data_IF_349754806361
#
_entry.id   IF_349754806361
#
_cell.length_a   1.000
_cell.length_b   1.000
_cell.length_c   1.000
_cell.angle_alpha   90.00
_cell.angle_beta   90.00
_cell.angle_gamma   90.00
#
_symmetry.space_group_name_H-M   'P 1'
#
loop_
_entity.id
_entity.type
_entity.pdbx_description
1 polymer ?
#
# COMPACT_ATOMS: atom_id res chain seq x y z
N UNK A 1 29.27 -23.56 -6.40
CA UNK A 1 29.51 -23.35 -7.41
C UNK A 1 28.03 -23.36 -7.88
N UNK A 2 26.96 -24.54 -7.90
CA UNK A 2 25.98 -24.21 -8.47
C UNK A 2 25.05 -23.36 -7.41
N UNK A 3 25.14 -23.32 -6.30
CA UNK A 3 24.04 -22.19 -5.47
C UNK A 3 24.30 -20.67 -6.41
N UNK A 4 25.50 -19.96 -6.38
CA UNK A 4 25.46 -18.90 -6.98
C UNK A 4 25.25 -18.95 -8.50
N UNK A 5 25.03 -20.29 -9.25
CA UNK A 5 24.24 -20.66 -10.68
C UNK A 5 22.88 -20.22 -10.56
N UNK A 6 22.35 -20.72 -9.94
CA UNK A 6 20.59 -20.62 -9.46
C UNK A 6 20.54 -19.70 -9.23
N UNK A 7 20.57 -18.56 -8.37
CA UNK A 7 20.85 -17.80 -8.08
C UNK A 7 20.69 -16.77 -8.94
N UNK A 8 21.68 -16.84 -9.89
CA UNK A 8 21.71 -15.82 -11.16
C UNK A 8 21.20 -16.27 -12.32
N UNK A 9 20.46 -17.68 -12.77
CA UNK A 9 19.28 -18.09 -13.02
C UNK A 9 17.77 -17.05 -13.02
N UNK A 10 17.96 -17.41 -11.75
CA UNK A 10 16.22 -16.55 -10.99
C UNK A 10 16.72 -15.49 -10.88
N UNK A 11 17.03 -14.81 -10.63
CA UNK A 11 17.24 -13.41 -11.18
C UNK A 11 17.56 -13.33 -12.31
N UNK A 12 18.01 -13.41 -13.36
CA UNK A 12 17.61 -13.12 -14.90
C UNK A 12 16.46 -13.30 -15.37
N UNK A 13 15.92 -14.64 -14.76
CA UNK A 13 13.83 -14.99 -14.97
C UNK A 13 13.10 -14.36 -14.33
N UNK A 14 13.81 -13.46 -12.93
CA UNK A 14 12.49 -12.20 -12.83
C UNK A 14 12.93 -10.74 -13.50
N UNK A 15 13.95 -10.89 -13.79
CA UNK A 15 13.89 -9.49 -15.13
C UNK A 15 13.24 -9.33 -16.12
N UNK A 16 13.47 -10.52 -16.48
CA UNK A 16 12.49 -10.99 -18.06
C UNK A 16 11.30 -10.77 -17.34
N UNK A 17 10.81 -11.72 -16.47
CA UNK A 17 9.36 -11.68 -16.29
C UNK A 17 8.82 -10.04 -15.54
N UNK A 18 9.69 -9.49 -14.77
CA UNK A 18 9.10 -8.38 -14.88
C UNK A 18 9.13 -7.33 -15.89
N UNK A 19 10.25 -7.39 -16.92
CA UNK A 19 9.94 -6.71 -18.32
C UNK A 19 8.91 -6.98 -19.26
N UNK A 20 8.26 -8.36 -19.38
CA UNK A 20 7.04 -9.03 -20.46
C UNK A 20 6.45 -8.37 -19.65
N UNK A 21 6.30 -8.78 -18.31
CA UNK A 21 4.61 -8.51 -17.20
C UNK A 21 3.94 -6.82 -17.40
N UNK A 22 5.16 -5.84 -17.04
CA UNK A 22 5.08 -4.77 -16.93
C UNK A 22 5.17 -4.23 -18.44
N UNK A 23 5.42 -4.62 -19.57
CA UNK A 23 5.68 -3.97 -20.40
C UNK A 23 4.40 -4.71 -21.11
N UNK A 24 3.62 -5.50 -20.88
CA UNK A 24 2.67 -6.03 -21.93
C UNK A 24 1.20 -4.96 -21.15
N UNK A 25 1.51 -4.95 -19.74
CA UNK A 25 0.45 -4.17 -18.64
C UNK A 25 0.70 -2.57 -19.46
N UNK A 26 1.88 -1.76 -19.61
CA UNK A 26 2.23 -0.91 -20.21
C UNK A 26 1.63 -0.38 -21.49
N UNK A 27 1.65 -1.64 -22.46
CA UNK A 27 1.86 -1.58 -23.70
C UNK A 27 -0.35 -1.43 -23.75
N UNK A 28 -0.90 -2.77 -22.99
CA UNK A 28 -2.45 -2.28 -22.97
C UNK A 28 -2.87 -0.81 -22.13
N UNK A 29 -2.05 -0.15 -21.40
CA UNK A 29 -2.37 1.00 -20.60
C UNK A 29 -2.48 2.09 -21.92
N UNK A 30 -1.73 2.09 -22.48
CA UNK A 30 -1.50 2.99 -24.16
C UNK A 30 -2.52 2.82 -25.22
N UNK A 31 -2.63 1.70 -25.36
CA UNK A 31 -3.72 1.27 -26.13
C UNK A 31 -5.26 1.02 -25.66
N UNK A 32 -5.58 1.45 -24.04
CA UNK A 32 -6.74 0.80 -23.79
C UNK A 32 -7.99 2.35 -23.99
N UNK A 33 -8.11 2.90 -25.03
CA UNK A 33 -9.59 3.80 -25.72
C UNK A 33 -10.62 3.69 -24.69
N UNK A 34 -11.24 2.47 -24.58
CA UNK A 34 -12.39 1.87 -24.36
C UNK A 34 -12.30 2.20 -22.28
N UNK A 35 -10.98 2.25 -21.44
CA UNK A 35 -11.00 1.85 -20.31
C UNK A 35 -10.85 3.63 -19.58
N UNK A 36 -10.66 4.24 -20.57
CA UNK A 36 -9.57 5.55 -20.18
C UNK A 36 -11.08 6.78 -20.65
N UNK A 37 -11.25 7.84 -19.95
CA UNK A 37 -12.00 8.92 -20.69
C UNK A 37 -10.89 10.03 -21.26
N UNK A 38 -9.98 9.68 -21.76
CA UNK A 38 -8.90 10.41 -22.33
C UNK A 38 -8.53 9.37 -23.30
N UNK A 39 -8.07 10.20 -24.42
CA UNK A 39 -7.54 9.65 -25.52
C UNK A 39 -5.70 9.23 -25.54
N UNK A 40 -5.28 8.58 -25.61
CA UNK A 40 -3.74 8.76 -25.67
C UNK A 40 -3.28 9.85 -26.06
N UNK A 41 -3.59 10.60 -26.99
CA UNK A 41 -3.17 12.01 -28.23
C UNK A 41 -2.78 13.06 -27.15
N UNK A 42 -4.10 13.07 -26.29
CA UNK A 42 -3.87 14.26 -24.64
C UNK A 42 -2.99 14.18 -23.89
N UNK A 43 -2.42 12.95 -23.24
CA UNK A 43 -1.40 11.77 -22.71
C UNK A 43 -0.16 12.84 -22.89
N UNK A 44 -0.08 12.60 -24.48
CA UNK A 44 1.51 12.18 -24.90
C UNK A 44 1.99 13.44 -24.78
N UNK A 45 1.68 15.44 -24.91
CA UNK A 45 2.80 15.68 -24.60
C UNK A 45 2.77 16.14 -22.81
N UNK A 46 2.07 15.53 -22.24
CA UNK A 46 2.38 15.22 -20.53
C UNK A 46 3.19 14.59 -20.47
N UNK A 47 3.69 13.19 -21.04
CA UNK A 47 4.42 12.27 -21.23
C UNK A 47 5.93 12.46 -21.92
N UNK A 48 5.95 13.38 -22.76
CA UNK A 48 6.82 13.94 -23.67
C UNK A 48 7.63 15.27 -22.73
N UNK A 49 6.99 15.72 -21.77
CA UNK A 49 7.66 16.93 -20.96
C UNK A 49 8.05 16.19 -19.64
N UNK A 50 7.59 14.98 -19.24
CA UNK A 50 7.74 14.00 -18.28
C UNK A 50 9.18 13.52 -18.62
N UNK A 51 9.28 12.86 -19.65
CA UNK A 51 10.36 12.12 -20.56
C UNK A 51 11.97 13.18 -20.77
N UNK A 52 11.47 14.59 -21.03
CA UNK A 52 12.69 15.62 -20.92
C UNK A 52 13.30 15.56 -19.47
N UNK A 53 12.05 15.96 -19.26
CA UNK A 53 12.61 16.23 -17.36
C UNK A 53 13.05 15.27 -16.87
N UNK A 54 13.14 13.82 -16.84
CA UNK A 54 13.59 12.93 -16.14
C UNK A 54 15.53 12.66 -17.52
N UNK A 55 15.27 12.73 -19.21
CA UNK A 55 16.33 12.98 -19.71
C UNK A 55 17.70 13.88 -19.12
N UNK A 56 16.75 15.23 -19.11
CA UNK A 56 17.39 16.56 -18.64
C UNK A 56 18.10 15.90 -16.92
N UNK A 57 17.76 15.24 -16.29
CA UNK A 57 17.97 15.23 -14.84
C UNK A 57 18.93 14.25 -14.94
N UNK A 58 18.73 13.07 -15.54
CA UNK A 58 19.71 11.76 -16.05
C UNK A 58 20.97 12.69 -16.53
N UNK A 59 20.75 13.69 -17.26
CA UNK A 59 22.10 14.09 -18.33
C UNK A 59 22.50 15.02 -17.16
N UNK A 60 22.19 15.98 -16.26
CA UNK A 60 22.72 16.72 -15.25
C UNK A 60 23.32 15.75 -14.22
N UNK A 61 22.87 14.58 -13.57
CA UNK A 61 23.21 13.77 -12.96
C UNK A 61 24.71 13.27 -13.79
N UNK A 62 24.83 13.15 -14.71
CA UNK A 62 25.55 11.97 -15.48
C UNK A 62 27.16 12.94 -15.21
N UNK A 63 27.11 14.70 -15.44
CA UNK A 63 28.20 15.27 -15.48
C UNK A 63 28.67 15.61 -13.81
N UNK A 64 27.56 15.28 -12.97
CA UNK A 64 28.30 15.67 -11.43
C UNK A 64 29.33 14.26 -10.91
N UNK A 65 30.00 14.49 -10.73
CA UNK A 65 31.46 14.08 -9.84
C UNK A 65 30.43 13.31 -8.89
N UNK A 66 30.55 12.05 -8.27
CA UNK A 66 30.22 11.21 -7.77
C UNK A 66 30.45 11.76 -6.35
N UNK A 67 31.57 11.81 -6.08
CA UNK A 67 31.99 12.30 -4.25
C UNK A 67 31.37 13.51 -4.22
N UNK A 68 31.35 14.69 -5.16
CA UNK A 68 30.75 15.59 -5.01
C UNK A 68 29.11 15.42 -4.25
N UNK A 69 28.06 14.49 -5.06
CA UNK A 69 27.02 13.76 -5.01
C UNK A 69 27.00 13.27 -3.10
N UNK A 70 27.89 12.39 -3.12
CA UNK A 70 27.51 11.58 -1.72
C UNK A 70 27.48 12.74 -1.30
N UNK A 71 28.89 13.88 -0.65
CA UNK A 71 28.61 14.61 -0.08
C UNK A 71 27.74 15.52 0.49
N UNK A 72 27.03 15.64 -0.50
CA UNK A 72 26.03 16.86 -0.25
C UNK A 72 24.27 15.95 -0.22
N UNK A 73 24.08 14.68 -0.93
CA UNK A 73 23.27 13.54 -0.46
C UNK A 73 22.10 13.55 0.41
N UNK A 74 22.46 13.89 1.48
CA UNK A 74 21.91 14.30 2.70
C UNK A 74 21.21 15.51 2.84
N UNK A 75 21.98 16.54 3.01
CA UNK A 75 21.59 18.03 2.57
C UNK A 75 19.81 17.48 1.20
N UNK A 76 20.54 17.51 0.33
CA UNK A 76 19.49 17.47 -0.69
C UNK A 76 18.17 17.00 0.03
N UNK A 77 18.72 15.42 0.53
CA UNK A 77 17.26 15.15 0.88
C UNK A 77 16.46 15.55 2.08
N UNK A 78 16.88 15.83 2.96
CA UNK A 78 16.31 16.76 3.64
C UNK A 78 15.59 18.15 3.23
N UNK A 79 16.56 18.91 2.31
CA UNK A 79 15.89 19.80 1.76
C UNK A 79 14.66 19.34 0.66
N UNK A 80 14.44 18.73 0.24
CA UNK A 80 13.76 18.15 -0.60
C UNK A 80 12.21 17.63 0.08
N UNK A 81 12.69 16.49 1.66
CA UNK A 81 11.49 16.20 2.75
C UNK A 81 10.95 17.36 3.30
N UNK A 82 11.42 18.49 3.01
CA UNK A 82 10.80 19.90 3.91
C UNK A 82 9.95 20.52 2.81
N UNK A 83 10.26 20.48 1.81
CA UNK A 83 9.94 21.41 0.43
C UNK A 83 8.36 20.49 -0.09
N UNK A 84 8.86 19.28 -0.27
CA UNK A 84 7.73 17.80 -0.95
C UNK A 84 6.52 18.25 0.54
N UNK A 85 7.24 17.85 1.22
CA UNK A 85 5.88 17.66 2.46
C UNK A 85 4.98 19.53 2.73
N UNK A 86 5.74 20.49 2.28
CA UNK A 86 4.86 22.15 2.25
C UNK A 86 3.67 21.18 0.83
N UNK A 87 5.07 21.57 -0.51
CA UNK A 87 3.85 21.35 -1.54
C UNK A 87 2.83 20.05 -1.01
N UNK A 88 3.05 18.71 -0.72
CA UNK A 88 1.91 17.94 -0.37
C UNK A 88 0.43 18.49 0.34
N UNK A 89 0.75 19.48 1.70
CA UNK A 89 -0.04 19.47 2.48
C UNK A 89 -0.92 20.96 1.75
N UNK A 90 -0.01 21.73 1.13
CA UNK A 90 -0.54 23.08 0.01
C UNK A 90 -1.50 22.26 -0.81
N UNK A 91 -1.31 20.82 -1.74
CA UNK A 91 -1.77 20.61 -2.70
C UNK A 91 -2.93 19.64 -1.80
N UNK A 92 -3.03 19.38 -0.88
CA UNK A 92 -4.15 18.38 -0.01
C UNK A 92 -5.07 19.64 0.24
N UNK A 93 -4.53 20.95 0.51
CA UNK A 93 -5.65 21.90 1.08
C UNK A 93 -6.45 21.95 -0.21
N UNK A 94 -5.81 22.46 -1.51
CA UNK A 94 -5.84 22.95 -2.72
C UNK A 94 -7.72 21.85 -3.09
N UNK A 95 -7.01 20.53 -2.84
CA UNK A 95 -7.95 19.55 -3.42
C UNK A 95 -9.18 18.72 -2.49
N UNK A 96 -9.47 19.46 -0.97
CA UNK A 96 -9.93 19.35 -0.18
C UNK A 96 -11.31 18.95 -0.49
N UNK A 97 -11.49 17.55 -0.01
CA UNK A 97 -13.63 17.11 -0.50
C UNK A 97 -13.78 17.05 0.69
N UNK A 98 -15.44 16.37 0.51
CA UNK A 98 -16.17 15.56 1.48
C UNK A 98 -16.15 14.45 1.33
N UNK A 99 -15.50 13.32 2.71
CA UNK A 99 -15.42 11.86 2.02
C UNK A 99 -16.34 11.54 1.71
N UNK A 100 -16.97 10.40 1.09
CA UNK A 100 -17.51 9.89 0.54
C UNK A 100 -17.20 8.23 0.75
N UNK A 101 -18.07 7.03 0.93
CA UNK A 101 -18.39 5.72 0.26
C UNK A 101 -17.18 5.27 1.92
N UNK A 102 -16.16 4.30 1.61
CA UNK A 102 -15.52 3.70 2.87
C UNK A 102 -14.61 4.82 3.58
N UNK A 103 -14.31 6.09 2.34
CA UNK A 103 -13.40 7.10 3.45
C UNK A 103 -14.01 7.69 4.78
N UNK A 104 -15.56 8.06 3.68
CA UNK A 104 -15.93 8.69 5.54
C UNK A 104 -16.66 7.34 6.43
N UNK A 105 -16.63 6.91 5.99
CA UNK A 105 -16.98 5.04 7.16
C UNK A 105 -15.88 5.28 8.41
N UNK A 106 -14.66 5.10 7.88
CA UNK A 106 -13.50 5.69 8.18
C UNK A 106 -13.21 6.65 8.88
N UNK A 107 -13.33 8.05 8.10
CA UNK A 107 -12.85 9.22 8.90
C UNK A 107 -14.13 9.24 10.17
N UNK A 108 -15.57 9.34 9.77
CA UNK A 108 -16.04 9.81 10.36
C UNK A 108 -16.72 9.10 11.49
N UNK A 109 -16.41 7.46 11.53
CA UNK A 109 -16.11 6.73 12.82
C UNK A 109 -14.92 7.06 13.77
N UNK A 110 -13.94 7.15 13.07
CA UNK A 110 -12.83 7.97 13.95
C UNK A 110 -12.96 9.15 14.59
N UNK A 111 -13.62 9.61 13.98
CA UNK A 111 -14.23 10.88 14.75
C UNK A 111 -14.95 11.05 16.18
N UNK A 112 -15.85 10.11 15.53
CA UNK A 112 -16.72 9.65 16.72
C UNK A 112 -16.45 9.06 17.98
N UNK A 113 -15.32 8.10 17.60
CA UNK A 113 -14.54 7.21 18.29
C UNK A 113 -13.79 8.04 19.51
N UNK A 114 -13.39 9.05 18.57
CA UNK A 114 -12.34 10.29 19.39
C UNK A 114 -12.98 11.22 20.24
N UNK A 115 -14.35 11.62 19.64
CA UNK A 115 -15.33 12.49 20.65
C UNK A 115 -16.30 11.50 21.95
N UNK A 116 -16.87 10.88 21.20
CA UNK A 116 -17.96 10.19 22.17
C UNK A 116 -17.29 8.71 22.62
N UNK A 117 -15.88 8.41 22.96
CA UNK A 117 -15.66 7.30 22.95
C UNK A 117 -15.95 5.54 22.76
N UNK A 118 -16.73 5.85 21.33
CA UNK A 118 -17.50 5.43 20.42
C UNK A 118 -17.45 5.11 19.33
N UNK A 119 -18.41 4.16 18.28
CA UNK A 119 -18.30 4.42 16.94
C UNK A 119 -19.30 3.60 16.45
N UNK A 120 -20.93 4.02 17.12
CA UNK A 120 -22.08 3.24 17.42
C UNK A 120 -22.79 3.12 15.86
N UNK A 121 -22.74 4.42 15.45
CA UNK A 121 -23.02 4.79 13.82
C UNK A 121 -22.59 3.85 12.79
N UNK A 122 -21.27 3.23 12.87
CA UNK A 122 -20.77 2.75 12.12
C UNK A 122 -20.54 1.07 12.22
N UNK A 123 -21.21 0.40 13.48
CA UNK A 123 -20.95 -0.72 13.74
C UNK A 123 -21.58 -1.82 12.84
N UNK A 124 -22.33 -1.35 11.92
CA UNK A 124 -23.25 -2.32 10.79
C UNK A 124 -21.97 -2.05 9.62
N UNK A 125 -21.68 -0.62 9.54
CA UNK A 125 -20.51 -0.89 8.13
C UNK A 125 -19.14 -1.72 8.79
N UNK A 126 -18.84 -1.31 9.80
CA UNK A 126 -17.48 -2.27 9.99
C UNK A 126 -17.55 -3.83 10.62
N UNK A 127 -19.32 -4.05 11.37
CA UNK A 127 -19.34 -5.49 11.10
C UNK A 127 -19.55 -6.08 9.63
N UNK A 128 -19.57 -5.42 8.33
CA UNK A 128 -19.67 -6.09 7.09
C UNK A 128 -18.56 -5.91 6.86
N UNK A 129 -17.51 -4.82 6.96
CA UNK A 129 -16.60 -4.41 6.11
C UNK A 129 -15.18 -4.43 7.32
N UNK A 130 -14.36 -5.68 8.30
CA UNK A 130 -13.96 -5.34 8.93
C UNK A 130 -12.38 -5.12 8.85
N UNK A 131 -11.94 -5.12 8.07
CA UNK A 131 -10.96 -4.98 7.14
C UNK A 131 -10.33 -3.32 7.27
N UNK A 132 -11.44 -2.63 7.89
CA UNK A 132 -11.66 -1.06 7.55
C UNK A 132 -11.21 -0.88 9.01
N UNK A 133 -11.43 -1.50 10.51
CA UNK A 133 -11.31 -1.57 11.47
C UNK A 133 -10.18 -1.09 11.97
N UNK A 134 -8.66 -1.12 10.80
CA UNK A 134 -7.61 -0.96 11.40
C UNK A 134 -7.35 0.69 11.30
N UNK A 135 -7.88 0.52 9.56
CA UNK A 135 -7.68 1.85 8.72
C UNK A 135 -8.29 3.24 10.35
N UNK A 136 -9.37 2.71 10.86
CA UNK A 136 -10.56 3.61 11.76
C UNK A 136 -9.96 3.61 12.67
N UNK A 137 -9.20 2.74 13.19
CA UNK A 137 -8.04 2.73 14.98
C UNK A 137 -7.19 3.43 14.57
N UNK A 138 -6.19 3.58 13.14
CA UNK A 138 -5.18 3.91 12.87
C UNK A 138 -5.24 6.15 13.24
N UNK A 139 -6.78 5.94 12.44
CA UNK A 139 -7.19 8.05 12.46
C UNK A 139 -7.41 7.91 13.89
N UNK A 140 -7.79 7.46 14.04
CA UNK A 140 -8.62 7.41 15.52
C UNK A 140 -7.85 7.86 16.57
N UNK A 141 -5.91 6.89 17.06
CA UNK A 141 -5.18 7.26 17.25
C UNK A 141 -4.72 8.45 16.85
N UNK A 142 -4.72 9.22 16.01
CA UNK A 142 -4.14 10.16 15.27
C UNK A 142 -4.88 11.54 15.73
N UNK A 143 -6.46 11.06 15.62
CA UNK A 143 -7.71 12.37 16.06
C UNK A 143 -7.19 12.56 17.62
N UNK A 144 -7.17 11.70 18.09
CA UNK A 144 -6.96 11.59 19.71
C UNK A 144 -5.40 12.69 20.12
N UNK A 145 -4.67 12.14 19.72
CA UNK A 145 -3.27 12.78 20.00
C UNK A 145 -3.64 14.00 19.69
N UNK A 146 -4.28 14.58 18.34
CA UNK A 146 -4.50 16.02 17.94
C UNK A 146 -5.16 16.63 19.35
N UNK A 147 -6.44 15.93 19.62
CA UNK A 147 -7.52 16.38 20.15
C UNK A 147 -6.98 16.73 21.58
N UNK A 148 -5.77 15.95 22.69
CA UNK A 148 -5.06 16.42 22.87
C UNK A 148 -4.65 17.79 23.38
N UNK A 149 -4.17 18.59 22.15
CA UNK A 149 -3.54 19.61 22.12
C UNK A 149 -5.11 20.62 21.60
N UNK A 150 -6.15 20.28 21.81
CA UNK A 150 -7.28 20.52 21.50
C UNK A 150 -7.47 21.72 19.54
N UNK A 151 -7.18 20.82 19.16
CA UNK A 151 -7.48 21.01 17.44
C UNK A 151 -8.48 19.89 17.22
N UNK A 152 -9.49 20.65 16.80
CA UNK A 152 -11.04 19.66 16.13
C UNK A 152 -10.69 19.77 14.78
N UNK A 153 -9.94 20.57 13.69
CA UNK A 153 -10.35 19.81 12.25
C UNK A 153 -9.25 18.74 12.12
N UNK A 154 -10.16 17.94 12.06
CA UNK A 154 -9.68 16.55 12.09
C UNK A 154 -9.12 15.91 10.70
N UNK A 155 -9.80 17.23 9.77
CA UNK A 155 -9.46 16.57 8.43
C UNK A 155 -8.28 17.25 7.90
N UNK A 156 -8.06 18.64 8.43
CA UNK A 156 -6.79 19.08 8.35
C UNK A 156 -5.51 18.18 9.06
N UNK A 157 -5.23 17.56 9.97
CA UNK A 157 -4.84 16.52 10.82
C UNK A 157 -4.56 15.64 9.96
N UNK A 158 -5.40 14.75 9.23
CA UNK A 158 -5.66 14.06 8.02
C UNK A 158 -4.49 13.99 7.37
N UNK A 159 -4.72 15.56 6.22
CA UNK A 159 -3.91 15.88 5.40
C UNK A 159 -2.41 15.80 5.62
N UNK A 160 -2.41 16.49 6.96
CA UNK A 160 -0.83 16.58 7.48
C UNK A 160 -0.02 15.81 7.90
N UNK A 161 -0.85 14.54 8.51
CA UNK A 161 -0.34 13.07 8.88
C UNK A 161 -0.17 12.37 7.24
N UNK A 162 -0.90 12.52 6.53
CA UNK A 162 -0.65 11.53 5.27
C UNK A 162 0.64 12.07 4.33
N UNK A 163 0.27 13.65 3.97
CA UNK A 163 1.58 14.15 3.63
C UNK A 163 3.32 13.90 4.06
N UNK A 164 2.82 13.42 5.19
CA UNK A 164 4.34 13.09 5.95
C UNK A 164 4.28 11.40 5.74
N UNK A 165 3.25 10.87 5.63
CA UNK A 165 3.53 9.43 5.34
C UNK A 165 3.92 9.21 3.74
N UNK A 166 3.47 10.36 3.30
CA UNK A 166 3.53 10.07 1.30
C UNK A 166 5.20 11.03 1.48
N UNK A 167 5.82 11.71 2.17
CA UNK A 167 7.10 12.12 2.06
C UNK A 167 7.73 11.10 2.53
N UNK A 168 7.66 10.35 3.53
CA UNK A 168 8.27 9.15 4.16
C UNK A 168 8.72 8.30 3.34
N UNK A 169 7.69 7.87 2.64
CA UNK A 169 8.03 7.09 1.67
C UNK A 169 8.71 7.18 0.68
N UNK A 170 8.86 8.58 -0.27
CA UNK A 170 9.57 8.80 -1.07
C UNK A 170 11.32 8.78 -0.55
N UNK A 171 11.23 9.49 0.16
CA UNK A 171 12.79 9.99 1.34
C UNK A 171 12.92 7.96 1.54
N UNK A 172 12.59 7.14 1.71
CA UNK A 172 12.79 5.71 2.56
C UNK A 172 13.01 5.34 0.55
N UNK A 173 12.25 5.39 -0.19
CA UNK A 173 12.15 5.10 -1.43
C UNK A 173 13.59 5.66 -2.17
N UNK A 174 14.24 6.53 -2.05
CA UNK A 174 15.09 7.44 -2.19
C UNK A 174 16.40 6.74 -1.40
N UNK A 175 16.58 6.26 -0.15
CA UNK A 175 17.21 5.04 0.59
C UNK A 175 17.17 4.66 0.19
N UNK A 176 16.25 3.57 -0.55
CA UNK A 176 16.18 1.69 -1.15
C UNK A 176 17.35 1.88 -2.08
N UNK A 177 17.39 3.00 -2.72
CA UNK A 177 17.92 3.20 -4.37
C UNK A 177 19.49 3.40 -3.80
N UNK A 178 19.68 4.16 -2.74
CA UNK A 178 20.75 4.50 -2.45
C UNK A 178 21.96 3.41 -2.21
N UNK A 179 21.70 2.88 -1.16
CA UNK A 179 21.73 1.55 -0.53
C UNK A 179 21.73 -0.30 -1.40
N UNK A 180 20.84 0.52 -2.99
CA UNK A 180 21.35 -0.63 -3.92
C UNK A 180 22.54 -0.15 -4.78
N UNK A 181 21.91 0.94 -5.28
CA UNK A 181 22.77 1.42 -6.71
C UNK A 181 23.72 2.97 -6.16
N UNK A 182 23.35 3.45 -5.24
CA UNK A 182 24.32 4.49 -4.70
C UNK A 182 23.23 5.92 -4.96
N UNK A 183 23.91 7.12 -4.77
CA UNK A 183 23.27 8.25 -3.85
C UNK A 183 22.52 8.68 -5.63
N UNK A 184 23.99 8.79 -6.76
CA UNK A 184 23.11 9.14 -8.37
C UNK A 184 21.60 8.33 -8.69
N UNK A 185 21.34 7.15 -8.20
CA UNK A 185 20.32 6.57 -8.45
C UNK A 185 19.30 6.92 -7.69
N UNK A 186 19.42 7.26 -6.04
CA UNK A 186 18.62 8.06 -5.45
C UNK A 186 18.33 9.05 -5.32
N UNK A 187 18.86 10.22 -6.26
CA UNK A 187 18.17 11.57 -6.60
C UNK A 187 17.62 11.04 -7.75
N UNK A 188 17.94 10.48 -8.75
CA UNK A 188 16.84 10.10 -9.72
C UNK A 188 15.64 9.82 -9.42
N UNK A 189 15.77 8.50 -7.84
CA UNK A 189 14.47 8.36 -7.87
C UNK A 189 13.45 9.79 -7.07
N UNK A 190 14.24 10.85 -6.70
CA UNK A 190 13.74 11.81 -5.89
C UNK A 190 12.53 12.27 -7.37
N UNK A 191 13.65 12.27 -8.57
CA UNK A 191 13.01 13.12 -9.83
C UNK A 191 11.94 12.54 -9.98
N UNK A 192 12.01 11.58 -10.10
CA UNK A 192 10.62 10.64 -10.66
C UNK A 192 9.37 10.31 -9.46
N UNK A 193 9.73 10.99 -8.42
CA UNK A 193 8.63 10.83 -7.06
C UNK A 193 8.54 12.65 -7.54
N UNK A 194 8.84 13.69 -8.04
CA UNK A 194 8.10 14.68 -8.32
C UNK A 194 7.39 14.05 -9.58
N UNK A 195 7.55 13.73 -10.98
CA UNK A 195 6.67 13.10 -11.53
C UNK A 195 5.41 12.25 -11.19
N UNK A 196 5.06 12.37 -9.99
CA UNK A 196 4.49 10.96 -9.39
C UNK A 196 3.31 11.55 -9.15
N UNK A 197 2.27 12.29 -10.06
CA UNK A 197 1.34 13.26 -9.89
C UNK A 197 0.39 12.27 -9.16
N UNK A 198 0.06 10.79 -9.26
CA UNK A 198 -1.02 10.47 -8.09
C UNK A 198 -0.78 10.89 -6.57
N UNK A 199 0.69 11.47 -6.10
CA UNK A 199 0.74 11.72 -4.81
C UNK A 199 0.37 12.84 -4.37
N UNK A 200 0.24 13.91 -5.33
CA UNK A 200 0.05 15.22 -5.13
C UNK A 200 -1.67 15.19 -5.01
N UNK A 201 -2.79 14.36 -5.65
CA UNK A 201 -4.17 14.24 -5.48
C UNK A 201 -4.31 12.96 -4.18
N UNK A 202 -3.38 12.30 -3.89
CA UNK A 202 -3.69 11.53 -2.49
C UNK A 202 -3.62 12.31 -1.47
N UNK A 203 -2.87 13.83 -1.10
CA UNK A 203 -2.71 14.85 0.13
C UNK A 203 -4.01 14.95 0.68
N UNK A 204 -5.01 14.60 -0.24
CA UNK A 204 -6.39 15.16 0.67
C UNK A 204 -7.02 13.54 1.14
N UNK A 205 -6.89 12.52 0.51
CA UNK A 205 -7.56 11.67 0.13
C UNK A 205 -6.96 10.49 1.44
N UNK A 206 -6.70 10.61 2.22
CA UNK A 206 -6.19 9.80 3.77
C UNK A 206 -7.22 8.96 3.92
N UNK A 207 -7.11 7.86 2.96
CA UNK A 207 -7.38 6.40 2.94
C UNK A 207 -6.39 4.63 3.13
N UNK A 208 -7.08 3.99 2.90
CA UNK A 208 -6.25 2.66 3.44
C UNK A 208 -4.65 3.14 2.31
N UNK A 209 -4.65 3.20 1.03
CA UNK A 209 -3.80 3.50 0.18
C UNK A 209 -2.14 4.02 0.21
N UNK A 210 -2.89 5.26 1.05
CA UNK A 210 -1.82 6.23 0.83
C UNK A 210 -1.27 6.05 2.34
N UNK A 211 -2.25 5.97 3.40
CA UNK A 211 -2.33 5.52 5.15
C UNK A 211 -1.17 4.34 5.15
N UNK A 212 -1.25 3.29 4.32
CA UNK A 212 -0.04 1.97 4.25
C UNK A 212 0.96 2.26 3.60
N UNK A 213 0.86 3.23 2.72
CA UNK A 213 2.14 3.72 1.55
C UNK A 213 3.38 3.27 2.14
N UNK A 214 3.80 3.84 3.04
CA UNK A 214 5.37 3.87 3.74
C UNK A 214 5.45 2.55 4.39
N UNK A 215 4.82 2.10 5.04
CA UNK A 215 4.75 0.42 5.40
C UNK A 215 5.81 -0.99 5.35
N UNK A 216 5.12 -0.97 3.67
CA UNK A 216 5.88 -1.72 3.24
C UNK A 216 7.38 -1.23 2.52
N UNK A 217 7.55 0.02 2.40
CA UNK A 217 8.95 0.37 1.72
C UNK A 217 9.65 0.44 2.58
N UNK A 218 9.38 0.62 4.19
CA UNK A 218 10.30 0.77 5.10
C UNK A 218 10.77 -0.38 5.57
N UNK A 219 10.19 -1.63 5.81
CA UNK A 219 10.16 -3.11 5.99
C UNK A 219 11.04 -3.57 4.92
N UNK A 220 11.22 -3.58 3.99
CA UNK A 220 11.87 -3.50 2.58
C UNK A 220 13.30 -2.65 2.75
N UNK A 221 13.26 -1.79 3.17
CA UNK A 221 14.82 -0.88 3.47
C UNK A 221 15.39 -1.45 5.28
N UNK A 222 14.56 -1.47 5.76
CA UNK A 222 14.64 -2.17 7.08
C UNK A 222 15.70 -3.70 6.73
N UNK A 223 14.92 -4.24 5.93
CA UNK A 223 15.34 -5.83 5.95
C UNK A 223 16.92 -5.76 5.08
N UNK A 224 17.01 -4.51 4.30
CA UNK A 224 18.25 -4.23 3.23
C UNK A 224 19.28 -3.88 4.36
N UNK A 225 19.15 -2.89 5.40
CA UNK A 225 19.78 -2.93 6.88
C UNK A 225 20.44 -4.02 7.45
N UNK A 226 19.38 -4.97 7.55
CA UNK A 226 19.41 -6.30 8.56
C UNK A 226 20.69 -7.34 7.71
N UNK A 227 20.55 -7.47 6.29
CA UNK A 227 21.59 -8.34 5.61
C UNK A 227 22.67 -7.60 6.10
N UNK A 228 22.95 -6.53 5.77
CA UNK A 228 24.28 -5.98 5.73
C UNK A 228 24.91 -5.60 7.05
N UNK A 229 24.32 -6.14 8.54
CA UNK A 229 24.44 -5.63 9.93
C UNK A 229 25.08 -6.84 10.17
N UNK A 230 25.77 -6.75 11.19
CA UNK A 230 26.82 -7.80 12.43
C UNK A 230 26.82 -7.80 13.68
N UNK A 231 26.64 -6.30 14.28
CA UNK A 231 25.36 -5.69 15.29
C UNK A 231 24.55 -6.54 15.72
N UNK A 232 24.20 -7.65 16.70
CA UNK A 232 23.37 -8.14 17.19
C UNK A 232 22.34 -7.72 18.08
N UNK A 233 22.55 -6.18 18.57
CA UNK A 233 21.70 -5.20 19.05
C UNK A 233 21.37 -4.63 17.75
N UNK A 234 21.51 -3.72 16.89
CA UNK A 234 20.84 -3.71 16.17
C UNK A 234 19.99 -4.51 14.95
N UNK A 235 20.79 -5.52 14.51
CA UNK A 235 19.67 -6.70 14.46
C UNK A 235 18.51 -7.26 15.17
N UNK A 236 18.68 -6.86 16.21
CA UNK A 236 17.10 -6.78 16.66
C UNK A 236 16.45 -5.74 16.79
N UNK A 237 16.99 -4.67 16.80
CA UNK A 237 16.02 -3.09 16.39
C UNK A 237 15.29 -3.39 15.35
N UNK A 238 16.19 -3.88 13.76
CA UNK A 238 15.81 -3.89 12.54
C UNK A 238 14.51 -4.84 12.83
N UNK A 239 14.70 -5.96 13.40
CA UNK A 239 13.99 -7.08 13.23
C UNK A 239 11.79 -6.68 14.14
N UNK A 240 12.43 -6.06 15.05
CA UNK A 240 10.96 -5.27 15.79
C UNK A 240 10.71 -4.45 15.83
N UNK A 241 11.71 -3.50 14.37
CA UNK A 241 11.22 -2.01 13.95
C UNK A 241 10.25 -2.64 12.80
N UNK A 242 10.82 -3.56 12.07
CA UNK A 242 10.40 -4.24 10.58
C UNK A 242 8.62 -5.05 11.09
N UNK A 243 8.94 -5.87 12.39
CA UNK A 243 7.41 -6.56 12.48
C UNK A 243 6.51 -5.56 13.01
N UNK A 244 6.82 -4.29 13.90
CA UNK A 244 6.07 -3.74 13.95
C UNK A 244 5.51 -2.34 12.58
N UNK A 245 6.21 -2.51 11.54
CA UNK A 245 5.86 -1.68 10.29
C UNK A 245 5.04 -2.69 9.82
N UNK A 246 5.26 -3.68 9.53
CA UNK A 246 4.66 -4.55 9.02
C UNK A 246 3.22 -4.80 9.52
N UNK A 247 3.18 -4.73 10.73
CA UNK A 247 2.01 -5.16 11.55
C UNK A 247 0.99 -3.86 11.48
N UNK A 248 1.38 -2.28 11.62
CA UNK A 248 0.17 -1.21 11.24
C UNK A 248 -0.06 -1.44 9.79
N UNK A 249 0.78 -1.10 8.60
CA UNK A 249 0.73 -1.39 7.49
C UNK A 249 -0.01 -2.49 6.87
N UNK A 250 -0.04 -3.47 7.70
CA UNK A 250 -1.38 -4.52 6.99
C UNK A 250 -2.59 -4.43 8.16
N UNK A 251 -2.75 -3.91 9.48
CA UNK A 251 -3.53 -3.31 10.34
C UNK A 251 -4.98 -2.40 9.18
N UNK A 252 -3.56 -1.08 8.70
CA UNK A 252 -4.39 -0.46 7.60
C UNK A 252 -5.09 -1.01 6.03
N UNK A 253 -4.09 -1.90 5.96
CA UNK A 253 -4.03 -2.36 3.97
C UNK A 253 -3.93 -3.89 4.43
N UNK A 254 -4.32 -5.09 4.14
CA UNK A 254 -3.95 -6.58 5.15
C UNK A 254 -3.05 -6.77 3.33
N UNK A 255 -2.89 -6.45 2.20
CA UNK A 255 -2.00 -6.10 0.49
C UNK A 255 -0.36 -5.64 1.49
N UNK A 256 -0.37 -5.10 2.23
CA UNK A 256 1.16 -4.84 2.68
C UNK A 256 1.77 -6.46 2.84
N UNK A 257 1.01 -6.94 3.38
CA UNK A 257 1.94 -8.52 3.45
C UNK A 257 2.45 -8.83 2.06
N UNK A 258 2.43 -8.75 0.76
CA UNK A 258 3.00 -8.95 -0.14
C UNK A 258 4.62 -8.41 0.33
N UNK A 259 4.89 -7.87 0.66
CA UNK A 259 6.01 -7.41 0.62
C UNK A 259 6.86 -8.29 1.66
N UNK A 260 6.00 -8.53 2.71
CA UNK A 260 6.97 -9.90 3.64
C UNK A 260 7.35 -10.96 3.25
N UNK A 261 6.08 -11.27 2.23
CA UNK A 261 6.25 -12.48 1.12
C UNK A 261 7.30 -12.42 0.25
N UNK A 262 7.69 -11.05 -0.42
CA UNK A 262 8.55 -10.95 -1.47
C UNK A 262 10.66 -10.97 -0.72
N UNK A 263 10.33 -10.31 0.64
CA UNK A 263 11.02 -10.43 1.67
C UNK A 263 11.40 -12.23 1.53
N UNK A 264 10.86 -12.76 2.27
CA UNK A 264 11.40 -14.08 2.90
C UNK A 264 11.61 -14.75 1.31
N UNK A 265 11.07 -14.74 0.07
CA UNK A 265 11.63 -15.34 -0.92
C UNK A 265 13.14 -14.78 -0.97
N UNK A 266 13.69 -13.53 -1.03
CA UNK A 266 15.76 -13.10 -1.16
C UNK A 266 15.71 -13.26 0.12
N UNK A 267 14.97 -13.56 1.08
CA UNK A 267 15.98 -13.82 2.21
C UNK A 267 16.61 -15.41 2.31
N UNK A 268 15.57 -16.30 1.87
CA UNK A 268 15.84 -17.50 1.42
C UNK A 268 16.98 -17.68 0.42
N UNK A 269 17.11 -16.70 -0.36
CA UNK A 269 17.88 -17.06 -1.53
C UNK A 269 19.06 -15.97 -1.17
N UNK A 270 19.32 -15.19 0.03
CA UNK A 270 20.34 -14.08 0.03
C UNK A 270 21.08 -14.23 1.76
N UNK A 271 20.28 -14.74 2.66
CA UNK A 271 20.85 -14.70 4.13
C UNK A 271 20.67 -16.47 4.65
N UNK A 272 21.21 -16.59 5.12
CA UNK A 272 20.94 -17.86 6.66
C UNK A 272 19.67 -18.19 6.53
N UNK A 273 19.07 -19.03 6.36
CA UNK A 273 17.73 -19.60 6.36
C UNK A 273 16.89 -19.25 7.54
N UNK A 274 18.28 -19.41 8.59
CA UNK A 274 17.84 -18.95 9.87
C UNK A 274 17.00 -17.88 10.13
N UNK A 275 17.76 -16.91 9.80
CA UNK A 275 17.44 -15.36 9.87
C UNK A 275 16.47 -15.43 9.04
N UNK A 276 16.00 -15.63 7.43
CA UNK A 276 15.12 -15.45 6.66
C UNK A 276 13.82 -16.13 7.61
N UNK A 277 14.06 -17.43 8.14
CA UNK A 277 12.43 -17.92 8.63
C UNK A 277 12.52 -17.02 10.29
N UNK A 278 13.92 -16.22 10.92
CA UNK A 278 13.46 -15.31 12.04
C UNK A 278 12.43 -14.29 11.22
N UNK A 279 13.24 -13.78 10.08
CA UNK A 279 12.25 -12.44 9.80
C UNK A 279 10.47 -13.05 9.47
N UNK A 280 10.43 -14.45 9.20
CA UNK A 280 8.60 -14.03 8.86
C UNK A 280 8.41 -14.64 10.31
N UNK A 281 8.40 -15.46 10.97
CA UNK A 281 8.35 -15.74 12.29
C UNK A 281 7.63 -14.56 13.52
N UNK A 282 9.14 -13.67 13.03
CA UNK A 282 9.16 -12.40 13.97
C UNK A 282 7.38 -11.24 13.63
N UNK A 283 7.76 -11.52 12.07
CA UNK A 283 6.88 -10.64 11.73
C UNK A 283 5.56 -11.34 11.92
N UNK A 284 5.13 -12.08 11.75
CA UNK A 284 3.93 -13.20 11.69
C UNK A 284 3.38 -12.78 13.18
N UNK A 285 4.36 -12.94 14.33
CA UNK A 285 4.09 -13.20 15.72
C UNK A 285 3.70 -11.77 16.02
N UNK A 286 4.28 -10.68 15.94
CA UNK A 286 3.78 -9.06 15.82
C UNK A 286 2.38 -9.28 15.20
N UNK A 287 2.16 -9.54 14.21
CA UNK A 287 0.78 -8.92 13.49
C UNK A 287 0.04 -9.53 14.57
N UNK A 288 0.07 -11.24 14.19
CA UNK A 288 -0.76 -12.09 15.27
C UNK A 288 -1.09 -11.43 16.17
N UNK A 289 -0.16 -11.47 17.55
CA UNK A 289 -0.46 -10.46 18.34
C UNK A 289 -1.36 -8.89 18.77
N UNK A 290 -0.98 -8.40 17.93
CA UNK A 290 -1.86 -7.27 17.63
C UNK A 290 -2.60 -7.08 17.50
N UNK A 291 -3.32 -8.09 15.79
CA UNK A 291 -4.94 -8.09 15.68
C UNK A 291 -5.61 -9.11 16.50
N UNK A 292 -5.03 -9.90 17.43
CA UNK A 292 -5.42 -10.71 18.37
C UNK A 292 -6.19 -9.57 19.69
N UNK A 293 -5.32 -8.64 19.83
CA UNK A 293 -5.83 -7.67 21.44
C UNK A 293 -6.57 -6.92 20.77
N UNK A 294 -6.34 -6.23 19.38
CA UNK A 294 -7.11 -5.25 18.84
C UNK A 294 -8.78 -5.90 18.69
N UNK A 295 -8.75 -6.95 17.91
CA UNK A 295 -10.07 -7.66 17.56
C UNK A 295 -10.77 -7.89 19.10
N UNK A 296 -10.25 -8.02 19.83
CA UNK A 296 -10.52 -8.93 21.35
C UNK A 296 -11.08 -7.53 22.11
N UNK A 297 -10.96 -6.26 21.82
CA UNK A 297 -10.97 -5.21 22.73
C UNK A 297 -12.39 -4.61 21.76
N UNK A 298 -12.05 -4.70 20.70
CA UNK A 298 -13.42 -4.14 19.04
C UNK A 298 -13.91 -4.82 19.79
N UNK A 299 -14.38 -6.28 19.79
CA UNK A 299 -15.68 -7.46 20.05
C UNK A 299 -16.17 -7.25 20.92
N UNK A 300 -15.35 -7.27 22.04
CA UNK A 300 -15.39 -6.93 23.53
C UNK A 300 -17.12 -5.67 24.00
N UNK A 301 -16.11 -4.93 23.28
CA UNK A 301 -16.47 -2.93 23.83
C UNK A 301 -17.19 -2.33 22.90
N UNK A 302 -17.21 -2.90 21.89
CA UNK A 302 -18.31 -1.84 20.63
C UNK A 302 -19.19 -2.50 19.91
N UNK A 303 -18.37 -4.29 19.19
CA UNK A 303 -19.45 -4.43 18.31
C UNK A 303 -19.65 -6.33 19.00
N UNK A 304 -20.46 -6.43 19.20
CA UNK A 304 -21.02 -7.53 19.71
C UNK A 304 -20.83 -8.67 19.10
N UNK A 305 -20.08 -10.28 19.67
CA UNK A 305 -19.50 -11.23 18.86
C UNK A 305 -21.07 -12.08 17.90
N UNK A 306 -22.24 -11.71 18.61
CA UNK A 306 -23.46 -11.98 17.81
C UNK A 306 -23.22 -11.30 16.71
N UNK A 307 -23.36 -9.51 17.13
CA UNK A 307 -23.50 -9.10 15.80
C UNK A 307 -22.72 -8.76 14.50
N UNK A 308 -21.04 -9.29 14.89
CA UNK A 308 -20.20 -9.23 14.15
C UNK A 308 -20.77 -10.43 13.11
N UNK A 309 -20.83 -11.93 13.99
CA UNK A 309 -21.19 -13.00 13.43
C UNK A 309 -22.32 -13.11 11.94
N UNK A 310 -23.28 -12.05 12.41
CA UNK A 310 -24.25 -12.19 12.10
C UNK A 310 -24.02 -11.11 10.65
N UNK A 311 -23.10 -9.97 10.49
CA UNK A 311 -23.00 -9.21 9.84
C UNK A 311 -21.45 -9.58 8.86
N UNK A 312 -20.58 -10.33 8.91
CA UNK A 312 -19.38 -10.66 8.64
C UNK A 312 -19.62 -10.76 6.97
N UNK A 313 -19.09 -10.28 6.45
CA UNK A 313 -18.68 -10.99 4.80
C UNK A 313 -17.63 -11.99 4.35
N UNK A 314 -17.82 -12.93 3.91
CA UNK A 314 -16.97 -14.21 4.14
C UNK A 314 -15.64 -13.80 2.93
N UNK A 315 -14.72 -14.25 3.20
CA UNK A 315 -13.37 -14.16 2.29
C UNK A 315 -14.12 -14.23 0.72
N UNK A 316 -14.64 -15.08 0.19
CA UNK A 316 -15.45 -16.09 -1.05
C UNK A 316 -15.95 -14.57 -1.56
N UNK A 317 -16.88 -13.70 -0.92
CA UNK A 317 -17.69 -12.54 -1.12
C UNK A 317 -16.42 -11.83 -1.98
N UNK A 318 -15.34 -11.43 -1.55
CA UNK A 318 -14.68 -10.63 -2.44
C UNK A 318 -13.75 -11.51 -3.82
N UNK A 319 -13.47 -12.48 -3.51
CA UNK A 319 -13.41 -13.59 -4.55
C UNK A 319 -14.36 -13.46 -5.86
N UNK A 320 -15.64 -13.41 -5.40
CA UNK A 320 -16.62 -14.22 -6.37
C UNK A 320 -16.81 -12.71 -6.78
N UNK A 321 -16.70 -11.22 -6.24
CA UNK A 321 -16.92 -10.38 -6.75
C UNK A 321 -15.89 -9.56 -8.07
N UNK A 322 -14.92 -9.80 -7.27
CA UNK A 322 -13.61 -9.90 -8.16
C UNK A 322 -13.31 -10.72 -9.50
N UNK A 323 -14.37 -11.36 -9.81
CA UNK A 323 -14.51 -12.31 -10.60
C UNK A 323 -15.13 -12.08 -12.01
N UNK A 324 -16.24 -10.55 -12.01
CA UNK A 324 -17.21 -10.06 -12.98
C UNK A 324 -16.73 -8.95 -13.79
N UNK A 325 -17.00 -8.74 -14.32
CA UNK A 325 -16.75 -7.66 -15.30
C UNK A 325 -15.31 -7.04 -15.40
N UNK A 326 -15.38 -5.96 -14.86
CA UNK A 326 -13.81 -5.49 -14.45
C UNK A 326 -13.29 -5.75 -12.99
N UNK A 327 -13.91 -6.73 -12.06
CA UNK A 327 -13.81 -6.56 -10.79
C UNK A 327 -13.83 -5.35 -9.66
N UNK A 328 -14.92 -4.82 -10.15
CA UNK A 328 -15.32 -3.68 -9.25
C UNK A 328 -16.24 -4.13 -8.22
N UNK A 329 -16.80 -3.22 -7.62
CA UNK A 329 -17.82 -3.50 -6.42
C UNK A 329 -19.03 -3.53 -7.56
N UNK A 330 -20.02 -4.71 -7.04
CA UNK A 330 -21.08 -4.73 -7.10
C UNK A 330 -22.10 -4.91 -6.36
N UNK A 331 -23.07 -4.18 -6.59
CA UNK A 331 -24.50 -3.96 -5.66
C UNK A 331 -24.87 -5.49 -5.60
N UNK A 332 -25.30 -6.06 -7.10
CA UNK A 332 -25.48 -7.06 -7.28
C UNK A 332 -25.13 -8.40 -6.32
N UNK A 333 -23.61 -8.45 -6.44
CA UNK A 333 -22.91 -9.28 -5.80
C UNK A 333 -22.99 -9.52 -3.96
N UNK A 334 -23.51 -8.06 -3.56
CA UNK A 334 -23.35 -7.39 -2.11
C UNK A 334 -25.10 -8.16 -1.46
N UNK A 335 -25.87 -7.88 -2.41
CA UNK A 335 -26.94 -8.14 -2.12
C UNK A 335 -27.10 -9.76 -2.17
N UNK A 336 -26.65 -10.81 -3.31
CA UNK A 336 -26.60 -11.68 -3.54
C UNK A 336 -25.88 -12.60 -2.07
N UNK A 337 -24.98 -11.99 -1.52
CA UNK A 337 -24.20 -11.99 -0.07
C UNK A 337 -24.93 -12.83 1.07
N UNK A 338 -25.72 -11.34 0.92
CA UNK A 338 -27.02 -10.71 1.92
C UNK A 338 -28.12 -11.76 2.35
N UNK A 339 -28.48 -12.24 1.00
CA UNK A 339 -29.55 -13.00 1.06
C UNK A 339 -29.89 -14.59 1.30
N UNK A 340 -28.24 -14.99 1.82
CA UNK A 340 -28.23 -16.21 2.72
C UNK A 340 -27.84 -16.19 3.91
N UNK A 341 -28.06 -16.98 4.73
CA UNK A 341 -27.63 -16.87 6.40
C UNK A 341 -26.55 -16.88 6.55
N UNK A 342 -25.77 -16.58 7.49
CA UNK A 342 -24.23 -16.47 7.62
C UNK A 342 -23.84 -17.52 7.58
N UNK A 343 -24.40 -18.67 7.74
CA UNK A 343 -23.49 -19.72 8.07
C UNK A 343 -23.31 -20.45 6.55
N UNK A 344 -24.16 -20.37 5.65
CA UNK A 344 -24.26 -20.52 4.36
C UNK A 344 -23.73 -19.16 3.12
N UNK A 345 -23.58 -18.31 3.53
CA UNK A 345 -22.69 -17.16 2.78
C UNK A 345 -21.44 -17.29 1.96
N UNK A 346 -20.60 -18.27 3.03
CA UNK A 346 -19.03 -18.72 1.88
C UNK A 346 -19.15 -19.72 1.31
N UNK A 347 -20.36 -20.76 1.37
CA UNK A 347 -20.36 -21.88 0.50
C UNK A 347 -20.93 -21.35 -1.02
N UNK A 348 -22.13 -20.88 -0.45
CA UNK A 348 -22.74 -19.71 -1.58
C UNK A 348 -21.97 -19.06 -2.44
N UNK A 349 -21.00 -18.04 -1.98
CA UNK A 349 -19.89 -17.35 -2.97
C UNK A 349 -19.04 -18.05 -3.53
N UNK A 350 -18.47 -19.04 -2.80
CA UNK A 350 -17.69 -20.03 -3.20
C UNK A 350 -18.32 -20.71 -4.64
N UNK A 351 -19.57 -21.46 -4.30
CA UNK A 351 -20.00 -21.79 -5.56
C UNK A 351 -20.34 -20.59 -6.73
N UNK A 352 -20.64 -20.17 -6.66
CA UNK A 352 -20.51 -18.35 -7.46
C UNK A 352 -19.44 -18.36 -7.88
N UNK A 353 -18.43 -18.03 -7.14
CA UNK A 353 -16.90 -18.03 -7.78
C UNK A 353 -16.74 -19.09 -8.70
N UNK A 354 -16.78 -19.95 -8.37
CA UNK A 354 -16.04 -21.65 -9.45
C UNK A 354 -16.84 -21.45 -10.38
N UNK A 355 -18.10 -21.33 -10.33
CA UNK A 355 -18.71 -21.05 -11.67
C UNK A 355 -18.52 -20.20 -12.36
N UNK A 356 -18.47 -18.78 -12.13
CA UNK A 356 -18.03 -17.72 -12.97
C UNK A 356 -16.60 -17.96 -13.41
N UNK A 357 -15.71 -18.88 -12.95
CA UNK A 357 -14.00 -19.54 -13.17
C UNK A 357 -14.03 -20.16 -14.24
N UNK A 358 -15.39 -21.32 -14.56
CA UNK A 358 -15.45 -21.98 -15.75
C UNK A 358 -16.01 -21.43 -16.54
N UNK A 359 -17.40 -20.56 -16.57
CA UNK A 359 -17.84 -19.65 -17.53
C UNK A 359 -16.60 -18.88 -18.27
N UNK A 360 -15.86 -17.88 -17.63
CA UNK A 360 -14.65 -17.26 -17.77
C UNK A 360 -13.63 -18.03 -19.02
N UNK A 361 -13.26 -19.49 -17.93
CA UNK A 361 -11.99 -20.43 -18.90
C UNK A 361 -11.25 -19.38 -18.74
N UNK A 362 -10.01 -20.17 -19.61
CA UNK A 362 -8.44 -19.12 -19.36
C UNK A 362 -8.21 -17.82 -20.06
N UNK A 363 -8.89 -18.06 -20.93
CA UNK A 363 -8.81 -16.52 -21.64
C UNK A 363 -10.27 -15.58 -21.37
N UNK A 364 -10.53 -16.01 -20.90
CA UNK A 364 -11.57 -15.12 -20.35
C UNK A 364 -10.86 -14.54 -18.59
N UNK A 365 -10.16 -15.39 -18.03
CA UNK A 365 -9.56 -15.14 -16.86
C UNK A 365 -8.42 -14.20 -17.02
N UNK A 366 -7.87 -14.53 -18.16
CA UNK A 366 -6.66 -13.59 -18.36
C UNK A 366 -6.73 -12.10 -19.02
N UNK A 367 -8.03 -11.57 -19.97
CA UNK A 367 -8.66 -10.82 -19.72
C UNK A 367 -9.38 -9.91 -18.73
N UNK A 368 -9.88 -10.48 -17.86
CA UNK A 368 -10.02 -9.82 -16.67
C UNK A 368 -8.90 -9.20 -16.14
N UNK A 369 -7.81 -10.23 -15.56
CA UNK A 369 -6.44 -10.27 -15.25
C UNK A 369 -6.08 -8.87 -15.66
N UNK A 370 -6.10 -8.52 -17.08
CA UNK A 370 -5.50 -7.62 -18.17
C UNK A 370 -6.07 -6.46 -17.82
N UNK A 371 -7.68 -5.91 -17.91
CA UNK A 371 -8.27 -5.23 -17.50
C UNK A 371 -8.11 -4.40 -16.28
N UNK A 372 -8.00 -5.35 -14.71
CA UNK A 372 -7.69 -5.14 -13.80
C UNK A 372 -6.35 -4.37 -13.77
N UNK A 373 -5.34 -4.60 -14.22
CA UNK A 373 -4.24 -4.48 -14.39
C UNK A 373 -4.07 -3.12 -14.98
N UNK A 374 -4.70 -2.61 -16.17
CA UNK A 374 -4.93 -1.29 -16.36
C UNK A 374 -5.63 -0.49 -15.70
N UNK A 375 -6.60 -0.73 -15.28
CA UNK A 375 -7.86 -0.09 -14.59
C UNK A 375 -6.83 0.35 -13.19
N UNK A 376 -5.62 -0.26 -12.13
CA UNK A 376 -4.87 -0.16 -11.44
C UNK A 376 -3.77 0.82 -11.32
N UNK A 377 -2.89 0.53 -13.01
CA UNK A 377 -1.71 1.26 -13.59
C UNK A 377 -2.16 2.41 -14.41
N UNK A 378 -3.03 2.82 -14.79
CA UNK A 378 -3.53 3.15 -15.79
C UNK A 378 -4.35 4.52 -15.28
#
# INVERSE_FOLDING_TARGET
MKEKSVKKILTKCSYVLFVVVFGYISLNILFADKIHSYKIVQLLPGMMVGGVVVAIGMFILSKIVQEKIDRHFKKVLIVFSIVYYIVLIRMGFLLRFTPSFDMDAIYSGAIQWTNEGNFSNFYEYFGYFPNNLGSMGFLHIVFKIASLFGIKDFFTVGIIVNSALITGTAVIVSLICEKIAGSKTALMSLILVLLCFPFYFMGAAFYTDSLSLIFPVLFYYLYLCLKDENDKKKQIIYLVTMGVSLTIGMMIKFTVVIVLIAVVIDAFLCIPWKKALLILVVSLAFYGVAVSIYNHNIYKNYISDEQYQNLKTPYWHWIMMGLQNNGYYNPEDYEYTRSYDVNERSTACRKKAMERIKELGVSGLFKLWTNKAVICFG
#
